data_IF_389387933404
#
_entry.id   IF_389387933404
#
_cell.length_a   1.000
_cell.length_b   1.000
_cell.length_c   1.000
_cell.angle_alpha   90.00
_cell.angle_beta   90.00
_cell.angle_gamma   90.00
#
_symmetry.space_group_name_H-M   'P 1'
#
loop_
_entity.id
_entity.type
_entity.pdbx_description
1 polymer ?
#
# COMPACT_ATOMS: atom_id res chain seq x y z
N UNK A 1 32.20 -28.81 -6.54
CA UNK A 1 32.20 -28.17 -7.56
C UNK A 1 31.87 -26.48 -7.22
N UNK A 2 33.22 -25.97 -7.15
CA UNK A 2 33.10 -24.23 -6.56
C UNK A 2 32.96 -24.05 -7.82
N UNK A 3 31.32 -23.36 -7.93
CA UNK A 3 31.53 -22.12 -9.19
C UNK A 3 32.12 -20.63 -8.77
N UNK A 4 33.15 -20.81 -9.43
CA UNK A 4 33.73 -19.99 -9.26
C UNK A 4 33.57 -18.44 -10.92
N UNK A 5 32.96 -17.80 -9.81
CA UNK A 5 31.73 -16.60 -10.36
C UNK A 5 32.38 -15.78 -11.57
N UNK A 6 32.15 -15.92 -12.59
CA UNK A 6 32.59 -14.80 -13.75
C UNK A 6 32.71 -13.72 -13.10
N UNK A 7 34.20 -13.07 -13.39
CA UNK A 7 34.55 -11.85 -12.92
C UNK A 7 33.17 -10.85 -13.46
N UNK A 8 33.05 -9.75 -12.55
CA UNK A 8 31.81 -8.70 -13.08
C UNK A 8 32.31 -8.05 -14.12
N UNK A 9 31.39 -7.77 -15.16
CA UNK A 9 31.68 -6.63 -15.88
C UNK A 9 31.41 -5.32 -15.76
N UNK A 10 31.83 -4.42 -16.80
CA UNK A 10 31.25 -2.93 -15.84
C UNK A 10 29.59 -2.97 -16.56
N UNK A 11 29.15 -3.55 -17.42
CA UNK A 11 27.80 -3.99 -17.75
C UNK A 11 27.23 -4.34 -16.62
N UNK A 12 27.42 -5.12 -15.69
CA UNK A 12 26.98 -5.92 -14.56
C UNK A 12 27.10 -4.59 -13.12
N UNK A 13 27.74 -3.43 -13.60
CA UNK A 13 27.02 -2.59 -12.26
C UNK A 13 26.30 -1.77 -12.23
N UNK A 14 25.41 -1.43 -11.34
CA UNK A 14 24.77 -0.54 -10.90
C UNK A 14 24.91 0.12 -9.81
N UNK A 15 23.76 1.64 -9.27
CA UNK A 15 23.83 2.18 -7.92
C UNK A 15 22.70 1.77 -7.21
N UNK A 16 22.72 1.39 -6.01
CA UNK A 16 21.79 1.41 -5.20
C UNK A 16 20.65 2.36 -5.02
N UNK A 17 19.87 2.42 -4.39
CA UNK A 17 19.07 3.86 -3.51
C UNK A 17 20.11 4.38 -2.66
N UNK A 18 21.25 4.33 -2.46
CA UNK A 18 21.81 4.73 -1.29
C UNK A 18 23.17 5.48 -2.01
N UNK A 19 23.46 4.90 -3.56
CA UNK A 19 24.55 5.54 -4.28
C UNK A 19 25.42 4.53 -4.35
N UNK A 20 25.49 3.39 -3.65
CA UNK A 20 26.49 2.43 -3.68
C UNK A 20 26.37 1.65 -5.20
N UNK A 21 27.66 1.26 -5.33
CA UNK A 21 28.00 1.09 -6.68
C UNK A 21 27.76 -1.29 -6.47
N UNK A 22 26.81 -1.76 -7.08
CA UNK A 22 26.81 -3.12 -6.92
C UNK A 22 26.53 -3.66 -7.92
N UNK A 23 27.23 -5.08 -8.13
CA UNK A 23 27.52 -5.54 -8.77
C UNK A 23 25.36 -6.84 -8.94
N UNK A 24 24.67 -6.19 -10.06
CA UNK A 24 23.41 -7.18 -9.99
C UNK A 24 23.69 -8.28 -10.35
N UNK A 25 24.82 -9.16 -11.09
CA UNK A 25 25.01 -10.50 -11.81
C UNK A 25 25.21 -11.45 -10.25
N UNK A 26 25.74 -10.39 -9.26
CA UNK A 26 25.69 -11.41 -7.40
C UNK A 26 24.61 -12.10 -7.36
N UNK A 27 24.32 -12.97 -6.73
CA UNK A 27 23.37 -13.50 -6.03
C UNK A 27 22.24 -13.03 -5.84
N UNK A 28 21.60 -12.82 -6.73
CA UNK A 28 20.06 -11.51 -6.18
C UNK A 28 19.22 -12.62 -4.95
N UNK A 29 19.36 -11.60 -3.89
CA UNK A 29 18.45 -12.34 -2.64
C UNK A 29 17.00 -11.92 -3.45
N UNK A 30 16.52 -12.85 -3.63
CA UNK A 30 14.84 -12.68 -3.96
C UNK A 30 14.22 -12.91 -2.38
N UNK A 31 14.06 -11.88 -1.91
CA UNK A 31 13.10 -11.95 -0.86
C UNK A 31 11.91 -12.19 -1.41
N UNK A 32 11.67 -13.46 -0.68
CA UNK A 32 10.53 -14.20 -0.90
C UNK A 32 9.32 -13.67 -0.04
N UNK A 33 8.49 -12.75 -0.58
CA UNK A 33 7.18 -12.27 -0.29
C UNK A 33 6.09 -12.90 -0.39
N UNK A 34 5.52 -13.98 0.51
CA UNK A 34 4.73 -14.81 0.08
C UNK A 34 3.77 -14.39 -0.40
N UNK A 35 2.65 -15.11 -0.84
CA UNK A 35 1.28 -14.51 -1.75
C UNK A 35 0.36 -12.89 -0.87
N UNK A 36 0.46 -12.16 -1.84
CA UNK A 36 -0.05 -11.14 -1.14
C UNK A 36 -1.64 -11.32 -0.51
N UNK A 37 -2.30 -10.93 0.56
CA UNK A 37 -3.27 -11.51 1.24
C UNK A 37 -4.38 -11.34 0.22
N UNK A 38 -5.32 -11.97 0.59
CA UNK A 38 -6.43 -12.47 -0.87
C UNK A 38 -7.02 -10.85 -0.28
N UNK A 39 -7.76 -10.30 -1.67
CA UNK A 39 -8.40 -9.02 -1.37
C UNK A 39 -9.88 -9.44 -1.53
N UNK A 40 -10.89 -8.79 -0.65
CA UNK A 40 -11.84 -9.19 -0.69
C UNK A 40 -12.95 -8.19 -0.93
N UNK A 41 -13.79 -7.92 -1.80
CA UNK A 41 -14.83 -7.00 -1.78
C UNK A 41 -16.00 -7.40 -0.76
N UNK A 42 -15.23 -6.45 0.39
CA UNK A 42 -16.09 -6.62 1.67
C UNK A 42 -17.22 -5.46 1.85
N UNK A 43 -18.43 -5.70 2.45
CA UNK A 43 -19.37 -4.60 3.23
C UNK A 43 -18.56 -3.99 4.23
N UNK A 44 -18.32 -2.52 4.42
CA UNK A 44 -17.35 -2.09 4.93
C UNK A 44 -17.93 -1.91 7.19
N UNK A 45 -19.48 -2.25 6.72
CA UNK A 45 -19.63 -2.47 8.44
C UNK A 45 -19.03 -4.12 8.80
N UNK A 46 -18.62 -4.68 8.16
CA UNK A 46 -18.11 -6.17 8.87
C UNK A 46 -16.58 -5.66 9.07
N UNK A 47 -15.64 -4.55 8.66
CA UNK A 47 -14.65 -4.29 9.20
C UNK A 47 -14.19 -3.69 10.47
N UNK A 48 -13.66 -4.35 11.54
CA UNK A 48 -13.22 -4.07 12.49
C UNK A 48 -11.96 -3.28 12.29
N UNK A 49 -11.98 -1.46 12.36
CA UNK A 49 -11.19 -1.16 12.48
C UNK A 49 -10.20 -0.38 11.18
N UNK A 50 -11.22 0.18 10.13
CA UNK A 50 -10.89 0.51 8.66
C UNK A 50 -9.96 1.25 8.74
N UNK A 51 -9.61 2.36 9.87
CA UNK A 51 -8.62 3.18 9.33
C UNK A 51 -6.80 2.45 9.14
N UNK A 52 -6.28 3.09 7.84
CA UNK A 52 -5.03 2.63 7.30
C UNK A 52 -4.52 1.75 6.61
N UNK A 53 -6.65 0.79 6.45
CA UNK A 53 -6.20 -0.46 5.47
C UNK A 53 -5.72 -0.12 4.11
N UNK A 54 -5.38 -0.82 3.39
CA UNK A 54 -5.67 -0.73 1.45
C UNK A 54 -7.28 -0.83 1.56
N UNK A 55 -7.19 -0.16 0.58
CA UNK A 55 -8.83 -0.15 -0.36
C UNK A 55 -8.38 0.04 -1.84
N UNK A 56 -9.63 -1.03 -2.49
CA UNK A 56 -9.71 -0.18 -3.76
C UNK A 56 -10.96 -0.09 -3.82
N UNK A 57 -11.43 0.98 -4.82
CA UNK A 57 -12.72 1.27 -5.67
C UNK A 57 -12.74 0.97 -7.33
N UNK A 58 -14.27 1.34 -7.26
CA UNK A 58 -14.53 1.39 -8.78
C UNK A 58 -15.29 2.56 -9.49
N UNK A 59 -14.97 3.37 -9.90
CA UNK A 59 -15.96 4.57 -10.95
C UNK A 59 -16.11 3.96 -12.06
N UNK A 60 -16.77 4.72 -13.18
CA UNK A 60 -16.77 4.77 -14.04
C UNK A 60 -15.67 4.66 -15.35
N UNK A 61 -14.48 4.64 -14.46
CA UNK A 61 -13.54 4.89 -15.56
C UNK A 61 -12.70 3.42 -14.95
N UNK A 62 -13.03 2.40 -14.55
CA UNK A 62 -12.36 1.57 -13.91
C UNK A 62 -11.94 1.19 -12.55
N UNK A 63 -11.57 0.10 -12.57
CA UNK A 63 -11.14 0.18 -10.86
C UNK A 63 -9.92 1.05 -10.67
N UNK A 64 -9.93 1.63 -9.21
CA UNK A 64 -8.50 2.65 -9.01
C UNK A 64 -7.95 1.60 -7.84
N UNK A 65 -6.86 1.62 -8.11
CA UNK A 65 -5.58 0.92 -6.36
C UNK A 65 -5.31 1.83 -6.43
N UNK A 66 -3.98 0.92 -4.90
CA UNK A 66 -3.53 2.01 -4.30
C UNK A 66 -4.28 2.91 -3.49
N UNK A 67 -5.18 2.26 -2.90
CA UNK A 67 -5.61 3.67 -1.30
C UNK A 67 -5.33 2.64 -0.61
N UNK A 68 -5.84 3.91 0.40
CA UNK A 68 -5.58 3.42 2.05
C UNK A 68 -7.10 4.45 2.63
N UNK A 69 -7.41 3.68 3.01
CA UNK A 69 -8.99 4.39 4.14
C UNK A 69 -8.07 5.28 5.48
N UNK A 70 -8.98 6.51 5.63
CA UNK A 70 -8.14 7.65 6.18
C UNK A 70 -8.86 8.37 7.33
N UNK A 71 -9.82 7.51 7.23
CA UNK A 71 -11.26 7.59 8.41
C UNK A 71 -12.02 6.13 8.83
N UNK A 72 -12.20 6.54 10.12
CA UNK A 72 -13.19 5.43 10.19
C UNK A 72 -14.28 5.46 9.46
N UNK A 73 -15.39 4.98 9.53
CA UNK A 73 -16.76 4.81 8.74
C UNK A 73 -17.90 6.16 9.37
N UNK A 74 -17.92 6.81 9.01
CA UNK A 74 -18.90 7.79 9.30
C UNK A 74 -20.42 7.74 8.48
N UNK A 75 -21.42 7.93 9.28
CA UNK A 75 -23.01 8.43 8.79
C UNK A 75 -22.98 9.49 7.86
N UNK A 76 -23.94 10.24 7.00
CA UNK A 76 -24.03 11.28 6.63
C UNK A 76 -25.24 11.15 5.36
N UNK A 77 -25.88 12.01 5.00
CA UNK A 77 -27.39 11.86 4.63
C UNK A 77 -27.97 10.68 4.28
N UNK A 78 -27.90 9.78 5.69
CA UNK A 78 -28.63 8.30 5.02
C UNK A 78 -27.34 7.09 4.48
N UNK A 79 -26.32 7.62 3.85
CA UNK A 79 -25.46 6.60 3.44
C UNK A 79 -24.24 6.47 4.23
N UNK A 80 -23.49 5.65 4.56
CA UNK A 80 -22.53 5.35 4.92
C UNK A 80 -20.91 5.95 4.11
N UNK A 81 -19.95 6.47 4.94
CA UNK A 81 -18.74 7.02 4.24
C UNK A 81 -17.31 6.68 4.90
N UNK A 82 -16.51 6.49 3.64
CA UNK A 82 -14.71 7.34 4.21
C UNK A 82 -14.25 7.96 3.38
N UNK A 83 -13.32 7.89 4.22
CA UNK A 83 -12.00 8.95 3.27
C UNK A 83 -11.30 7.68 2.51
N UNK A 84 -11.01 8.42 1.61
CA UNK A 84 -9.71 7.33 0.51
C UNK A 84 -8.67 8.20 0.49
N UNK A 85 -7.60 8.12 0.28
CA UNK A 85 -6.07 8.60 -0.23
C UNK A 85 -5.39 7.89 -0.86
N UNK A 86 -4.17 8.16 -1.74
CA UNK A 86 -3.75 7.30 -2.45
C UNK A 86 -2.66 6.88 -1.55
N UNK A 87 -1.78 5.76 -1.91
CA UNK A 87 -0.71 4.84 -1.06
C UNK A 87 0.24 6.03 -0.42
N UNK A 88 1.22 6.56 -1.52
CA UNK A 88 2.07 7.47 -1.61
C UNK A 88 1.77 8.60 -0.53
N UNK A 89 0.20 9.30 -0.51
CA UNK A 89 0.09 10.24 0.51
C UNK A 89 -0.20 9.50 1.66
N UNK A 90 -0.79 8.90 2.07
CA UNK A 90 -0.63 7.79 2.79
C UNK A 90 0.79 7.55 3.66
N UNK A 91 2.13 7.49 3.11
CA UNK A 91 3.33 7.29 3.53
C UNK A 91 3.77 8.42 4.05
N UNK A 92 3.74 9.44 3.06
CA UNK A 92 4.14 11.06 3.07
C UNK A 92 3.67 11.53 4.56
N UNK A 93 2.43 11.34 4.59
CA UNK A 93 1.40 11.74 6.43
C UNK A 93 2.57 10.58 7.42
N UNK A 94 2.13 9.66 7.07
CA UNK A 94 3.00 8.39 8.47
C UNK A 94 4.25 9.65 8.45
N UNK A 95 5.41 9.71 7.98
CA UNK A 95 6.24 10.29 8.34
C UNK A 95 6.62 11.61 8.67
N UNK A 96 5.09 12.65 8.84
CA UNK A 96 5.16 13.34 9.14
C UNK A 96 5.45 13.10 11.21
N UNK A 97 6.34 13.67 11.77
CA UNK A 97 6.18 13.59 13.28
C UNK A 97 5.04 13.57 14.44
N UNK A 98 4.72 12.60 15.20
CA UNK A 98 3.19 12.51 15.24
C UNK A 98 2.30 14.07 16.09
N UNK A 99 3.15 14.84 16.41
CA UNK A 99 2.84 15.95 17.22
C UNK A 99 2.62 16.87 16.23
N UNK A 100 2.91 16.98 14.84
CA UNK A 100 2.36 17.81 14.14
C UNK A 100 1.43 17.23 13.09
N UNK A 101 1.22 15.96 13.15
CA UNK A 101 0.46 14.97 12.12
C UNK A 101 -0.62 15.57 12.15
N UNK A 102 -1.55 15.98 11.48
CA UNK A 102 -2.92 16.60 11.25
C UNK A 102 -3.45 15.07 11.18
N UNK A 103 -4.98 15.17 11.97
CA UNK A 103 -5.95 13.73 12.38
C UNK A 103 -5.91 12.97 10.95
N UNK A 104 -6.03 13.70 9.78
CA UNK A 104 -5.91 12.73 8.41
C UNK A 104 -4.71 13.55 7.29
N UNK A 105 -4.75 12.35 6.55
CA UNK A 105 -3.45 13.08 5.63
C UNK A 105 -4.87 14.37 4.76
N UNK A 106 -3.43 14.83 3.90
CA UNK A 106 -4.59 15.81 3.07
C UNK A 106 -4.97 15.26 1.75
N UNK A 107 -5.35 16.15 0.83
CA UNK A 107 -6.12 15.66 -0.08
C UNK A 107 -7.36 13.88 -0.09
N UNK A 108 -7.60 13.66 0.86
CA UNK A 108 -8.23 12.40 1.21
C UNK A 108 -9.92 12.73 0.58
N UNK A 109 -9.87 11.92 0.09
CA UNK A 109 -11.28 11.86 -0.67
C UNK A 109 -12.77 11.13 0.12
N UNK A 110 -13.39 11.81 -0.19
CA UNK A 110 -14.86 11.30 0.61
C UNK A 110 -15.58 10.34 -0.39
N UNK A 111 -15.85 9.34 0.06
CA UNK A 111 -16.22 8.05 -0.86
C UNK A 111 -17.09 7.54 -0.40
N UNK A 112 -18.73 6.98 -1.06
CA UNK A 112 -19.84 6.33 -0.79
C UNK A 112 -19.45 4.62 -0.41
N UNK A 113 -19.56 4.36 0.60
CA UNK A 113 -19.23 2.86 1.05
C UNK A 113 -20.37 2.12 1.86
N UNK A 114 -21.05 1.52 0.14
CA UNK A 114 -21.24 0.39 0.52
C UNK A 114 -20.42 -1.35 0.53
N UNK A 115 -19.40 -1.32 -0.24
CA UNK A 115 -18.09 -2.03 -0.37
C UNK A 115 -16.62 -1.51 -0.35
N UNK A 116 -15.46 -1.95 -0.42
CA UNK A 116 -14.71 -1.94 -0.46
C UNK A 116 -14.03 -2.75 -0.65
N UNK A 117 -12.47 -2.93 -1.49
CA UNK A 117 -11.88 -3.63 -1.78
C UNK A 117 -10.51 -3.50 -0.63
N UNK A 118 -10.81 -5.09 0.24
CA UNK A 118 -9.56 -4.76 1.65
C UNK A 118 -8.88 -6.32 1.62
N UNK A 119 -7.61 -5.80 1.96
CA UNK A 119 -6.68 -7.05 2.40
C UNK A 119 -6.97 -7.49 4.01
N UNK A 120 -7.63 -8.74 3.95
CA UNK A 120 -7.64 -9.56 4.82
C UNK A 120 -6.22 -10.39 5.46
N UNK A 121 -5.57 -10.00 6.22
CA UNK A 121 -4.75 -10.60 6.73
C UNK A 121 -5.63 -11.73 7.86
N UNK A 122 -5.48 -12.92 6.74
CA UNK A 122 -6.07 -13.97 7.56
C UNK A 122 -5.64 -14.09 9.41
N UNK A 123 -6.28 -13.95 10.43
CA UNK A 123 -5.94 -14.13 12.05
C UNK A 123 -5.43 -15.47 11.59
N UNK A 124 -3.90 -15.77 12.23
CA UNK A 124 -3.37 -16.66 12.63
C UNK A 124 -3.79 -17.60 13.67
#
# INVERSE_FOLDING_TARGET
MTDEGRPSRWEDLAFDENGRLIDVNGPVEFVEFGPPPPITWTPIMDLANVFGRRAATRNSRGPIYDLRVASEVFEDAGGWYVHLVAEDQWWSWVNVPTDLRPERPGRAVCWPTRHVWVEQRQAK
#
